data_IF_975237231046
#
_entry.id   IF_975237231046
#
_cell.length_a   1.000
_cell.length_b   1.000
_cell.length_c   1.000
_cell.angle_alpha   90.00
_cell.angle_beta   90.00
_cell.angle_gamma   90.00
#
_symmetry.space_group_name_H-M   'P 1'
#
loop_
_entity.id
_entity.type
_entity.pdbx_description
1 polymer ?
#
# COMPACT_ATOMS: atom_id res chain seq x y z
N UNK A 1 35.91 6.79 -5.22
CA UNK A 1 35.79 5.21 -5.59
C UNK A 1 34.28 4.97 -4.40
N UNK A 2 34.24 6.01 -3.03
CA UNK A 2 32.93 6.02 -2.51
C UNK A 2 31.72 6.17 -2.91
N UNK A 3 31.97 7.45 -3.85
CA UNK A 3 29.95 8.39 -4.55
C UNK A 3 29.77 7.09 -5.88
N UNK A 4 30.27 6.07 -6.09
CA UNK A 4 29.05 5.40 -6.36
C UNK A 4 28.82 4.31 -5.68
N UNK A 5 28.85 4.29 -4.67
CA UNK A 5 28.20 3.65 -3.30
C UNK A 5 27.00 3.79 -2.99
N UNK A 6 26.74 5.35 -3.17
CA UNK A 6 25.76 5.64 -2.31
C UNK A 6 24.52 6.14 -3.84
N UNK A 7 24.94 5.63 -4.92
CA UNK A 7 23.99 6.23 -6.10
C UNK A 7 22.41 5.45 -6.25
N UNK A 8 22.61 5.21 -5.11
CA UNK A 8 21.07 3.61 -5.22
C UNK A 8 20.54 3.18 -3.91
N UNK A 9 19.89 4.42 -3.61
CA UNK A 9 19.54 4.48 -2.50
C UNK A 9 17.53 5.11 -3.30
N UNK A 10 17.10 4.46 -3.86
CA UNK A 10 16.05 4.53 -4.14
C UNK A 10 15.05 5.22 -3.00
N UNK A 11 14.66 6.66 -3.13
CA UNK A 11 13.70 7.21 -2.19
C UNK A 11 12.30 6.66 -1.98
N UNK A 12 11.48 6.50 -0.74
CA UNK A 12 10.42 6.26 -0.86
C UNK A 12 9.39 6.70 -1.73
N UNK A 13 9.38 8.34 -2.00
CA UNK A 13 8.59 9.07 -3.23
C UNK A 13 8.91 8.11 -4.54
N UNK A 14 10.32 8.33 -4.77
CA UNK A 14 10.46 7.30 -6.23
C UNK A 14 9.94 6.26 -6.55
N UNK A 15 10.15 5.41 -5.46
CA UNK A 15 9.35 3.68 -5.51
C UNK A 15 7.78 3.91 -5.99
N UNK A 16 7.06 5.19 -5.05
CA UNK A 16 6.22 5.30 -5.44
C UNK A 16 5.45 5.87 -6.57
N UNK A 17 6.53 6.46 -7.39
CA UNK A 17 6.46 7.32 -8.98
C UNK A 17 6.38 6.02 -9.75
N UNK A 18 7.22 5.52 -9.54
CA UNK A 18 7.37 4.11 -10.57
C UNK A 18 6.34 3.07 -10.48
N UNK A 19 5.87 2.83 -9.22
CA UNK A 19 4.86 1.60 -8.96
C UNK A 19 3.56 2.61 -9.94
N UNK A 20 3.35 3.85 -9.64
CA UNK A 20 2.37 4.02 -10.21
C UNK A 20 2.97 4.29 -11.94
N UNK A 21 3.82 4.79 -12.39
CA UNK A 21 4.04 4.59 -14.04
C UNK A 21 4.18 3.07 -14.55
N UNK A 22 4.12 2.08 -13.59
CA UNK A 22 4.65 1.12 -14.15
C UNK A 22 2.74 0.21 -13.84
N UNK A 23 1.96 0.41 -13.17
CA UNK A 23 0.24 0.21 -12.91
C UNK A 23 0.33 -0.08 -11.69
N UNK A 24 1.81 -1.22 -11.29
CA UNK A 24 1.53 -1.91 -9.85
C UNK A 24 0.93 -1.08 -8.71
N UNK A 25 1.11 0.38 -9.01
CA UNK A 25 0.05 0.78 -7.68
C UNK A 25 -1.23 0.63 -7.82
N UNK A 26 -2.09 1.03 -8.37
CA UNK A 26 -3.53 0.86 -8.63
C UNK A 26 -3.63 -0.83 -8.56
N UNK A 27 -3.01 -1.61 -9.20
CA UNK A 27 -3.43 -2.71 -9.19
C UNK A 27 -3.14 -3.27 -7.64
N UNK A 28 -2.19 -3.23 -6.74
CA UNK A 28 -1.90 -3.30 -5.09
C UNK A 28 -2.94 -2.47 -4.56
N UNK A 29 -3.61 -1.19 -4.80
CA UNK A 29 -4.82 -0.98 -4.18
C UNK A 29 -6.19 -1.64 -4.36
N UNK A 30 -6.22 -1.81 -5.87
CA UNK A 30 -7.48 -2.44 -6.14
C UNK A 30 -7.26 -3.97 -5.66
N UNK A 31 -6.27 -4.72 -5.07
CA UNK A 31 -6.08 -6.23 -4.36
C UNK A 31 -6.41 -6.04 -3.09
N UNK A 32 -5.80 -4.71 -2.08
CA UNK A 32 -6.15 -4.40 -0.84
C UNK A 32 -7.90 -4.37 -0.76
N UNK A 33 -8.35 -3.22 -1.59
CA UNK A 33 -9.51 -3.14 -1.39
C UNK A 33 -10.26 -4.37 -1.66
N UNK A 34 -10.17 -5.75 -2.55
CA UNK A 34 -10.86 -6.60 -2.71
C UNK A 34 -10.58 -7.30 -1.13
N UNK A 35 -9.47 -7.71 -1.10
CA UNK A 35 -9.32 -8.43 0.42
C UNK A 35 -9.99 -7.96 1.80
N UNK A 36 -10.04 -6.34 1.31
CA UNK A 36 -10.88 -5.84 2.71
C UNK A 36 -12.25 -5.79 2.66
N UNK A 37 -12.43 -5.97 1.51
CA UNK A 37 -14.62 -5.89 1.53
C UNK A 37 -14.46 -7.83 1.31
N UNK A 38 -13.67 -8.05 0.86
CA UNK A 38 -13.89 -9.87 1.33
C UNK A 38 -13.70 -11.02 2.49
N UNK A 39 -12.95 -9.97 2.89
CA UNK A 39 -12.65 -10.25 4.60
C UNK A 39 -13.92 -9.88 5.92
N UNK A 40 -14.65 -8.51 5.09
CA UNK A 40 -16.18 -8.07 5.81
C UNK A 40 -15.34 -7.10 6.51
N UNK A 41 -14.24 -6.46 6.33
CA UNK A 41 -13.76 -5.43 6.88
C UNK A 41 -14.37 -3.85 6.99
N UNK A 42 -14.31 -3.63 5.31
CA UNK A 42 -15.09 -2.71 5.11
C UNK A 42 -17.00 -2.49 6.04
N UNK A 43 -17.49 -3.44 6.14
CA UNK A 43 -18.85 -3.74 6.59
C UNK A 43 -18.37 -3.55 8.46
N UNK A 44 -17.57 -4.23 8.74
CA UNK A 44 -17.10 -3.92 10.22
C UNK A 44 -16.61 -2.49 10.80
N UNK A 45 -16.02 -1.71 9.99
CA UNK A 45 -15.83 -0.32 9.86
C UNK A 45 -17.05 0.39 9.69
N UNK A 46 -17.54 0.18 8.77
CA UNK A 46 -18.94 0.85 8.56
C UNK A 46 -19.68 0.69 9.76
N UNK A 47 -19.61 -0.14 10.30
CA UNK A 47 -20.92 -0.67 11.62
C UNK A 47 -20.50 -0.04 13.14
N UNK A 48 -19.15 -0.17 13.25
CA UNK A 48 -18.76 0.33 14.02
C UNK A 48 -18.70 1.71 13.80
N UNK A 49 -18.43 2.58 12.88
CA UNK A 49 -18.62 3.86 12.66
C UNK A 49 -19.73 4.69 13.22
N UNK A 50 -21.41 3.79 12.07
CA UNK A 50 -22.44 4.36 12.67
C UNK A 50 -22.70 3.85 13.89
N UNK A 51 -22.01 2.95 14.90
CA UNK A 51 -22.59 3.16 16.21
C UNK A 51 -21.71 4.30 16.61
N UNK A 52 -20.94 5.18 16.30
CA UNK A 52 -20.40 6.34 17.11
C UNK A 52 -21.66 7.38 16.89
N UNK A 53 -21.98 7.35 15.81
CA UNK A 53 -22.53 8.73 15.20
C UNK A 53 -24.18 8.12 16.07
N UNK A 54 -24.56 6.88 16.39
CA UNK A 54 -25.54 6.76 16.60
C UNK A 54 -25.59 7.00 18.17
N UNK A 55 -24.49 6.94 18.62
CA UNK A 55 -24.12 7.14 20.65
C UNK A 55 -23.56 9.02 20.99
N UNK A 56 -23.27 9.29 19.89
CA UNK A 56 -22.95 10.86 20.25
C UNK A 56 -23.57 11.57 18.43
N UNK A 57 -24.76 12.08 18.99
CA UNK A 57 -25.45 13.05 17.83
C UNK A 57 -25.28 14.10 17.22
N UNK A 58 -23.80 14.75 18.30
CA UNK A 58 -22.77 15.81 18.17
C UNK A 58 -21.75 16.12 17.93
N UNK A 59 -21.02 14.73 17.31
CA UNK A 59 -20.19 14.42 16.96
C UNK A 59 -19.79 15.17 15.57
N UNK A 60 -18.69 15.79 15.74
CA UNK A 60 -17.88 16.57 14.49
C UNK A 60 -17.47 15.00 13.68
N UNK A 61 -17.48 15.65 12.47
CA UNK A 61 -16.78 14.78 11.17
C UNK A 61 -15.21 14.98 11.97
N UNK A 62 -14.61 15.92 12.34
CA UNK A 62 -12.68 15.61 12.33
C UNK A 62 -12.61 14.22 13.13
N UNK A 63 -13.77 14.31 14.68
CA UNK A 63 -13.33 13.69 16.01
C UNK A 63 -14.16 12.58 15.48
N UNK A 64 -14.98 12.69 14.55
CA UNK A 64 -15.50 10.63 13.89
C UNK A 64 -14.34 10.15 12.79
N UNK A 65 -13.71 11.14 12.27
CA UNK A 65 -12.52 10.53 11.18
C UNK A 65 -11.51 10.02 12.06
N UNK A 66 -11.04 10.36 13.12
CA UNK A 66 -10.06 10.67 13.68
C UNK A 66 -10.07 8.83 14.26
N UNK A 67 -11.87 8.85 15.12
CA UNK A 67 -11.71 7.81 16.07
C UNK A 67 -12.22 6.48 14.90
N UNK A 68 -12.56 6.68 13.54
CA UNK A 68 -12.48 6.08 12.80
C UNK A 68 -11.18 5.25 12.25
N UNK A 69 -9.90 6.32 12.06
CA UNK A 69 -9.07 5.99 11.50
C UNK A 69 -8.51 4.90 12.67
N UNK A 70 -8.40 4.92 13.88
CA UNK A 70 -7.75 4.76 14.72
C UNK A 70 -8.23 2.81 14.73
N UNK A 71 -9.55 3.16 14.83
CA UNK A 71 -10.04 1.63 14.80
C UNK A 71 -9.80 0.98 13.51
N UNK A 72 -9.74 1.49 12.03
CA UNK A 72 -9.29 1.02 10.73
C UNK A 72 -7.82 0.44 11.02
N UNK A 73 -7.12 1.21 10.97
CA UNK A 73 -5.38 0.76 10.84
C UNK A 73 -5.64 -0.29 11.64
N UNK A 74 -6.15 0.01 13.24
CA UNK A 74 -6.09 -1.30 14.15
C UNK A 74 -6.58 -2.91 13.69
N UNK A 75 -7.83 -2.23 12.98
CA UNK A 75 -8.84 -4.14 12.77
C UNK A 75 -8.53 -4.98 11.60
N UNK A 76 -7.66 -4.17 10.86
CA UNK A 76 -6.68 -4.93 9.63
C UNK A 76 -6.51 -6.37 10.28
N UNK A 77 -6.73 -7.17 9.10
CA UNK A 77 -6.57 -8.74 9.76
C UNK A 77 -4.79 -8.86 9.93
N UNK A 78 -3.99 -9.76 9.97
CA UNK A 78 -2.49 -9.62 9.73
C UNK A 78 -2.35 -10.36 8.41
N UNK A 79 -3.29 -11.55 8.53
CA UNK A 79 -3.24 -12.13 7.16
C UNK A 79 -3.54 -10.89 5.68
N UNK A 80 -4.10 -9.78 5.68
CA UNK A 80 -4.42 -9.10 4.90
C UNK A 80 -3.14 -8.51 4.37
N UNK A 81 -2.55 -8.08 6.05
CA UNK A 81 -1.37 -7.28 5.86
C UNK A 81 -0.11 -7.79 5.57
N UNK A 82 0.14 -9.20 5.62
CA UNK A 82 1.03 -9.90 5.25
C UNK A 82 1.24 -9.82 3.56
N UNK A 83 0.28 -10.42 3.26
CA UNK A 83 -0.32 -10.69 1.99
C UNK A 83 0.43 -9.25 0.91
N UNK A 84 -0.46 -8.39 1.44
CA UNK A 84 -0.28 -7.14 0.66
C UNK A 84 1.32 -6.89 0.91
N UNK A 85 2.24 -6.82 1.89
CA UNK A 85 3.30 -6.57 2.24
C UNK A 85 4.50 -7.58 1.89
N UNK A 86 4.37 -8.66 0.79
CA UNK A 86 4.52 -9.56 0.32
C UNK A 86 4.84 -8.85 -1.31
N UNK A 87 3.82 -8.85 -2.15
CA UNK A 87 3.17 -8.22 -2.94
C UNK A 87 4.06 -6.87 -3.29
N UNK A 88 4.12 -5.94 -2.37
CA UNK A 88 4.17 -4.47 -2.36
C UNK A 88 6.31 -5.07 -2.50
N UNK A 89 6.84 -5.70 -1.66
CA UNK A 89 7.81 -5.91 -1.36
C UNK A 89 8.20 -7.11 -2.81
N UNK A 90 7.58 -7.77 -3.65
CA UNK A 90 7.87 -7.94 -4.68
C UNK A 90 7.69 -7.37 -5.95
N UNK A 91 6.89 -6.51 -5.84
CA UNK A 91 6.98 -4.89 -7.15
C UNK A 91 8.43 -4.09 -6.73
N UNK A 92 8.80 -3.79 -5.74
CA UNK A 92 10.04 -3.20 -5.29
C UNK A 92 10.85 -3.55 -5.89
N UNK A 93 11.37 -4.79 -5.39
CA UNK A 93 12.40 -5.91 -5.77
C UNK A 93 12.56 -5.96 -7.22
N UNK A 94 11.59 -5.93 -8.11
CA UNK A 94 11.96 -5.72 -9.48
C UNK A 94 12.17 -4.10 -10.09
N UNK A 95 11.56 -3.30 -9.20
CA UNK A 95 12.50 -1.89 -9.52
C UNK A 95 13.81 -1.84 -9.46
N UNK A 96 14.22 -2.30 -8.44
CA UNK A 96 15.87 -2.40 -7.67
C UNK A 96 16.46 -3.37 -8.57
N UNK A 97 15.82 -4.27 -9.58
CA UNK A 97 16.50 -5.47 -10.35
C UNK A 97 15.92 -5.48 -11.82
N UNK A 98 15.76 -3.96 -12.28
CA UNK A 98 15.06 -4.62 -13.56
C UNK A 98 15.99 -5.22 -14.34
N UNK A 99 15.04 -6.34 -15.40
CA UNK A 99 15.67 -7.35 -15.75
C UNK A 99 16.84 -6.40 -16.91
N UNK A 100 18.07 -6.35 -17.04
CA UNK A 100 19.01 -6.22 -17.98
C UNK A 100 18.74 -6.25 -19.24
N UNK A 101 18.15 -4.89 -19.79
CA UNK A 101 17.77 -4.87 -21.34
C UNK A 101 18.48 -5.35 -22.38
N UNK A 102 17.52 -5.85 -23.07
CA UNK A 102 17.98 -6.86 -24.35
C UNK A 102 18.55 -5.62 -25.21
N UNK A 103 20.15 -5.47 -25.14
CA UNK A 103 21.25 -5.11 -26.00
C UNK A 103 22.54 -4.54 -25.70
N UNK A 104 23.31 -5.53 -25.66
CA UNK A 104 24.51 -5.57 -25.37
C UNK A 104 25.51 -6.69 -25.77
N UNK A 105 26.29 -6.37 -27.36
CA UNK A 105 27.76 -6.74 -27.14
C UNK A 105 27.35 -7.85 -28.64
N UNK A 106 27.75 -6.95 -29.85
CA UNK A 106 28.25 -7.85 -30.71
C UNK A 106 29.39 -7.94 -30.81
N UNK A 107 29.69 -9.83 -30.76
CA UNK A 107 30.71 -10.13 -30.74
C UNK A 107 31.42 -11.42 -31.94
N UNK A 108 31.84 -10.96 -33.38
CA UNK A 108 31.98 -12.16 -34.18
C UNK A 108 31.49 -12.36 -35.33
#
# INVERSE_FOLDING_TARGET
MYDLIFSTKMTTEKIVEQLYETGDYERLANELEYKLESCGWTTQLRDYTRGIVNSDSKIDFQKLYESALQSATESIPDSVKMDLLKDIKTCVLKLANPPESANGGNKM
#
